data_IF_779117208468
#
_entry.id   IF_779117208468
#
_cell.length_a   1.000
_cell.length_b   1.000
_cell.length_c   1.000
_cell.angle_alpha   90.00
_cell.angle_beta   90.00
_cell.angle_gamma   90.00
#
_symmetry.space_group_name_H-M   'P 1'
#
loop_
_entity.id
_entity.type
_entity.pdbx_description
1 polymer ?
#
# COMPACT_ATOMS: atom_id res chain seq x y z
N UNK A 1 -3.22 20.10 8.53
CA UNK A 1 -3.27 18.55 8.24
C UNK A 1 -4.52 17.88 9.14
N UNK A 2 -5.40 17.06 8.15
CA UNK A 2 -6.15 15.85 9.13
C UNK A 2 -5.45 14.33 8.83
N UNK A 3 -5.90 13.84 9.57
CA UNK A 3 -5.48 12.58 9.91
C UNK A 3 -6.75 11.83 10.70
N UNK A 4 -7.03 10.57 10.04
CA UNK A 4 -7.78 9.36 10.57
C UNK A 4 -7.13 9.06 11.52
N UNK A 5 -8.15 8.89 12.83
CA UNK A 5 -8.19 8.07 13.81
C UNK A 5 -8.65 7.31 13.77
N UNK A 6 -7.71 5.51 14.32
CA UNK A 6 -8.83 4.66 14.10
C UNK A 6 -9.16 4.06 16.43
N UNK A 7 -9.95 4.50 16.41
CA UNK A 7 -10.52 3.78 17.81
C UNK A 7 -11.19 1.88 18.19
N UNK A 8 -11.32 1.59 17.45
CA UNK A 8 -11.74 -0.08 16.82
C UNK A 8 -11.17 -0.72 15.52
N UNK A 9 -11.06 -1.79 15.70
CA UNK A 9 -10.54 -2.88 15.01
C UNK A 9 -11.95 -3.75 15.36
N UNK A 10 -12.43 -4.91 14.41
CA UNK A 10 -12.79 -5.95 14.46
C UNK A 10 -12.89 -6.57 12.87
N UNK A 11 -12.53 -8.58 12.72
CA UNK A 11 -12.49 -9.08 11.90
C UNK A 11 -14.18 -9.74 12.15
N UNK A 12 -14.63 -9.78 10.97
CA UNK A 12 -16.01 -10.81 10.89
C UNK A 12 -15.58 -12.07 9.68
N UNK A 13 -16.08 -12.98 10.18
CA UNK A 13 -16.26 -14.05 9.18
C UNK A 13 -17.20 -14.96 9.05
N UNK A 14 -17.48 -15.60 8.04
CA UNK A 14 -18.44 -16.52 7.40
C UNK A 14 -18.28 -17.61 6.43
N UNK A 15 -18.97 -18.45 6.43
CA UNK A 15 -18.61 -20.00 5.12
C UNK A 15 -19.47 -19.24 3.88
N UNK A 16 -18.89 -19.11 2.97
CA UNK A 16 -19.90 -19.41 1.86
C UNK A 16 -20.72 -20.54 1.60
N UNK A 17 -21.01 -20.49 0.50
CA UNK A 17 -22.02 -21.82 0.26
C UNK A 17 -21.05 -22.89 -0.44
N UNK A 18 -19.83 -22.76 -0.67
CA UNK A 18 -19.18 -24.08 -1.09
C UNK A 18 -18.44 -24.22 0.04
N UNK A 19 -18.44 -23.77 1.08
CA UNK A 19 -17.77 -23.75 2.96
C UNK A 19 -16.23 -22.95 2.49
N UNK A 20 -16.29 -22.33 1.72
CA UNK A 20 -14.73 -21.85 2.06
C UNK A 20 -15.22 -20.25 2.82
N UNK A 21 -14.26 -20.14 3.61
CA UNK A 21 -14.30 -18.64 4.65
C UNK A 21 -13.88 -17.57 3.65
N UNK A 22 -15.02 -16.32 4.06
CA UNK A 22 -15.08 -14.94 4.15
C UNK A 22 -14.95 -13.82 4.66
N UNK A 23 -14.23 -13.32 4.88
CA UNK A 23 -13.92 -12.13 6.06
C UNK A 23 -14.12 -10.67 5.51
N UNK A 24 -15.20 -9.95 6.51
CA UNK A 24 -15.40 -8.35 6.44
C UNK A 24 -14.42 -7.82 7.92
N UNK A 25 -13.54 -6.66 7.21
CA UNK A 25 -12.95 -6.32 8.21
C UNK A 25 -13.80 -4.78 8.40
N UNK A 26 -13.83 -4.23 9.68
CA UNK A 26 -14.43 -3.20 10.23
C UNK A 26 -13.71 -2.15 11.15
N UNK A 27 -13.42 -0.64 10.61
CA UNK A 27 -12.30 -0.09 11.31
C UNK A 27 -13.52 0.82 12.33
N UNK A 28 -13.71 1.19 13.33
CA UNK A 28 -14.50 2.58 13.40
C UNK A 28 -13.22 3.46 14.27
N UNK A 29 -13.29 4.70 12.91
CA UNK A 29 -12.43 5.79 12.77
C UNK A 29 -13.72 7.05 12.98
N UNK A 30 -12.66 8.15 13.19
CA UNK A 30 -13.14 9.71 12.80
C UNK A 30 -12.00 10.55 12.89
N UNK A 31 -12.16 11.65 12.00
CA UNK A 31 -11.59 12.85 11.46
C UNK A 31 -10.77 13.45 12.73
N UNK A 32 -9.78 13.66 12.81
CA UNK A 32 -8.65 14.61 13.91
C UNK A 32 -9.66 16.26 14.05
N UNK A 33 -9.21 16.15 12.50
CA UNK A 33 -9.65 17.69 12.47
C UNK A 33 -11.05 18.17 12.36
N UNK A 34 -12.19 16.95 12.52
CA UNK A 34 -13.69 17.51 12.59
C UNK A 34 -13.69 17.33 14.10
N UNK A 35 -14.53 18.60 14.66
CA UNK A 35 -15.36 18.47 16.18
C UNK A 35 -16.73 18.79 15.98
N UNK A 36 -17.44 18.20 16.84
CA UNK A 36 -16.93 16.97 17.87
C UNK A 36 -16.56 15.58 17.26
N UNK A 37 -16.05 14.91 18.05
CA UNK A 37 -15.32 13.86 17.12
C UNK A 37 -16.54 12.86 17.35
N UNK A 38 -17.22 11.97 16.20
CA UNK A 38 -18.37 11.35 16.78
C UNK A 38 -17.35 9.70 15.14
N UNK A 39 -17.12 8.92 16.63
CA UNK A 39 -16.67 7.64 15.62
C UNK A 39 -17.64 6.65 15.13
N UNK A 40 -17.64 6.22 14.22
CA UNK A 40 -18.11 5.12 13.34
C UNK A 40 -17.41 3.77 13.03
N UNK A 41 -18.34 3.00 13.06
CA UNK A 41 -17.93 1.72 12.35
C UNK A 41 -18.05 1.50 11.14
N UNK A 42 -17.51 1.35 9.90
CA UNK A 42 -17.03 1.32 8.59
C UNK A 42 -16.62 -0.14 8.28
N UNK A 43 -17.31 -0.72 7.31
CA UNK A 43 -16.22 -1.87 7.01
C UNK A 43 -15.28 -0.96 5.45
N UNK A 44 -14.25 -2.00 5.64
CA UNK A 44 -12.98 -1.77 4.97
C UNK A 44 -12.72 -2.57 4.10
N UNK A 45 -12.72 -3.95 4.30
CA UNK A 45 -12.74 -5.13 3.25
C UNK A 45 -13.55 -6.41 3.59
N UNK A 46 -13.30 -6.78 2.46
CA UNK A 46 -14.22 -8.40 1.85
C UNK A 46 -13.42 -8.84 1.44
N UNK A 47 -13.42 -10.21 1.66
CA UNK A 47 -12.67 -11.43 0.49
C UNK A 47 -12.16 -12.28 1.48
N UNK A 48 -11.31 -13.20 1.04
CA UNK A 48 -10.44 -14.53 1.69
C UNK A 48 -9.60 -13.48 2.71
N UNK A 49 -9.21 -14.73 3.29
CA UNK A 49 -8.31 -14.12 4.21
C UNK A 49 -6.83 -13.47 3.46
N UNK A 50 -6.33 -14.08 2.79
CA UNK A 50 -5.51 -13.35 1.88
C UNK A 50 -5.53 -11.78 1.44
N UNK A 51 -7.16 -11.67 0.73
CA UNK A 51 -7.44 -10.39 -0.19
C UNK A 51 -7.51 -9.35 1.34
N UNK A 52 -8.30 -9.58 2.28
CA UNK A 52 -8.25 -8.48 3.37
C UNK A 52 -7.28 -8.03 3.92
N UNK A 53 -5.98 -9.37 3.83
CA UNK A 53 -4.52 -8.98 4.47
C UNK A 53 -3.85 -7.67 3.77
N UNK A 54 -3.80 -8.12 2.38
CA UNK A 54 -3.35 -7.00 1.12
C UNK A 54 -4.42 -5.85 1.75
N UNK A 55 -5.41 -5.70 1.98
CA UNK A 55 -5.81 -4.31 2.17
C UNK A 55 -5.14 -3.51 3.49
N UNK A 56 -4.77 -4.83 4.84
CA UNK A 56 -4.25 -4.18 5.60
C UNK A 56 -2.70 -3.99 5.77
N UNK A 57 -2.40 -4.00 4.81
CA UNK A 57 -0.91 -3.85 4.40
C UNK A 57 -1.02 -2.69 3.86
N UNK A 58 -2.54 -2.43 2.43
CA UNK A 58 -1.90 -1.56 1.91
C UNK A 58 -2.53 0.09 2.96
N UNK A 59 -3.08 -0.22 4.46
CA UNK A 59 -3.91 0.43 5.22
C UNK A 59 -2.33 0.79 6.14
N UNK A 60 -1.35 -0.44 6.41
CA UNK A 60 0.21 0.23 7.45
C UNK A 60 0.50 0.89 6.26
N UNK A 61 0.64 1.09 5.46
CA UNK A 61 1.30 2.05 4.42
C UNK A 61 1.06 3.14 4.87
N UNK A 62 -0.04 3.40 5.02
CA UNK A 62 -0.49 4.70 5.53
C UNK A 62 0.19 5.55 6.78
N UNK A 63 0.29 4.15 7.47
CA UNK A 63 0.88 4.86 8.91
C UNK A 63 2.09 5.41 8.96
N UNK A 64 3.34 5.02 7.74
CA UNK A 64 4.59 5.18 7.41
C UNK A 64 4.51 6.64 7.77
N UNK A 65 3.48 7.70 7.18
CA UNK A 65 3.56 8.93 6.74
C UNK A 65 2.96 9.75 8.04
N UNK A 66 2.00 8.83 9.08
CA UNK A 66 1.35 9.51 10.15
C UNK A 66 -0.23 10.06 9.76
N UNK A 67 -0.53 9.53 8.55
CA UNK A 67 -1.95 9.94 8.17
C UNK A 67 -2.92 8.98 9.17
N UNK A 68 -2.83 8.25 9.22
CA UNK A 68 -2.90 7.29 10.03
C UNK A 68 -2.97 7.17 11.30
N UNK A 69 -3.64 7.25 12.47
CA UNK A 69 -3.46 7.52 13.71
C UNK A 69 -4.09 6.32 15.24
N UNK A 70 -3.77 6.81 15.68
CA UNK A 70 -4.83 6.17 17.33
C UNK A 70 -5.05 7.28 17.73
N UNK A 71 -6.08 7.17 18.78
CA UNK A 71 -6.05 8.22 20.06
C UNK A 71 -5.05 8.78 20.37
N UNK A 72 -3.78 8.05 21.11
CA UNK A 72 -2.58 7.91 21.48
C UNK A 72 -1.38 8.76 20.85
N UNK A 73 -1.59 8.95 19.73
CA UNK A 73 -0.99 9.40 18.04
C UNK A 73 -0.29 8.34 17.35
N UNK A 74 0.80 8.96 16.96
CA UNK A 74 1.37 7.56 15.39
C UNK A 74 1.22 5.71 15.63
N UNK A 75 0.89 5.43 14.47
CA UNK A 75 0.63 3.68 14.75
C UNK A 75 1.53 3.67 14.08
N UNK A 76 2.94 2.76 14.28
CA UNK A 76 3.93 1.91 13.23
C UNK A 76 3.30 1.13 12.21
N UNK A 77 3.54 0.82 11.25
CA UNK A 77 2.80 0.09 10.03
C UNK A 77 3.01 -1.84 10.54
N UNK A 78 4.03 -1.95 11.67
CA UNK A 78 4.19 -3.41 12.02
C UNK A 78 3.09 -3.43 12.98
N UNK A 79 2.76 -2.58 14.02
CA UNK A 79 2.04 -2.64 15.14
C UNK A 79 0.62 -2.94 14.84
N UNK A 80 0.17 -2.02 13.41
CA UNK A 80 -1.10 -2.45 12.89
C UNK A 80 -1.12 -3.39 11.91
N UNK A 81 -0.78 -4.22 10.93
CA UNK A 81 -0.37 -5.59 10.97
C UNK A 81 -0.62 -6.71 12.11
N UNK A 82 -0.45 -6.62 13.11
CA UNK A 82 -0.30 -7.33 14.33
C UNK A 82 -2.01 -7.38 14.75
N UNK A 83 -2.51 -6.01 14.91
CA UNK A 83 -3.35 -5.49 15.52
C UNK A 83 -4.45 -6.29 14.28
N UNK A 84 -4.19 -6.12 13.29
CA UNK A 84 -5.34 -6.97 12.13
C UNK A 84 -5.11 -8.41 12.10
N UNK A 85 -3.83 -8.86 12.49
CA UNK A 85 -3.64 -10.59 12.76
C UNK A 85 -4.38 -10.85 13.55
N UNK A 86 -4.32 -10.46 15.16
CA UNK A 86 -5.16 -10.82 16.13
C UNK A 86 -6.27 -11.06 16.20
N UNK A 87 -6.92 -10.14 15.21
CA UNK A 87 -8.52 -9.74 14.97
C UNK A 87 -8.74 -11.14 13.65
N UNK A 88 -7.83 -11.55 13.09
CA UNK A 88 -8.28 -12.11 11.74
C UNK A 88 -7.51 -13.76 12.73
N UNK A 89 -7.42 -13.72 13.50
CA UNK A 89 -6.93 -15.21 14.53
C UNK A 89 -8.25 -15.05 15.34
N UNK A 90 -8.87 -14.17 15.73
CA UNK A 90 -10.77 -14.46 16.60
C UNK A 90 -11.74 -13.80 15.42
N UNK A 91 -11.90 -13.77 14.48
CA UNK A 91 -12.70 -13.36 13.99
C UNK A 91 -13.93 -13.44 14.65
N UNK A 92 -15.09 -12.61 14.49
CA UNK A 92 -16.66 -13.04 15.38
C UNK A 92 -17.65 -13.46 14.25
N UNK A 93 -18.52 -14.51 13.76
CA UNK A 93 -19.54 -14.57 13.40
C UNK A 93 -20.22 -13.50 12.31
N UNK A 94 -20.53 -13.50 11.34
CA UNK A 94 -20.95 -12.55 10.45
C UNK A 94 -22.73 -13.56 10.41
N UNK A 95 -23.55 -13.00 10.56
CA UNK A 95 -24.56 -13.59 10.45
C UNK A 95 -25.74 -13.42 8.96
N UNK A 96 -26.05 -14.62 8.59
CA UNK A 96 -26.71 -14.61 7.03
C UNK A 96 -27.82 -13.33 7.33
N UNK A 97 -27.00 -12.08 6.10
CA UNK A 97 -28.12 -11.31 5.97
C UNK A 97 -28.65 -11.09 4.46
N UNK A 98 -29.91 -10.31 4.71
CA UNK A 98 -30.69 -9.85 3.24
C UNK A 98 -30.05 -8.81 2.87
N UNK A 99 -29.01 -8.82 1.53
CA UNK A 99 -28.63 -7.60 1.22
C UNK A 99 -29.64 -7.09 0.02
N UNK A 100 -29.82 -5.79 0.03
CA UNK A 100 -31.07 -5.61 -1.61
C UNK A 100 -29.98 -4.47 -2.13
N UNK A 101 -29.37 -5.13 -3.02
CA UNK A 101 -29.13 -4.51 -4.20
C UNK A 101 -29.82 -4.03 -5.31
N UNK A 102 -29.41 -2.64 -5.19
CA UNK A 102 -30.42 -1.75 -6.45
C UNK A 102 -29.50 -0.54 -6.82
N UNK A 103 -29.89 -0.07 -7.87
CA UNK A 103 -28.89 1.33 -8.54
C UNK A 103 -29.94 2.30 -8.28
N UNK A 104 -28.90 2.96 -7.38
CA UNK A 104 -29.62 4.43 -7.09
C UNK A 104 -28.99 5.35 -7.16
N UNK A 105 -29.66 6.75 -6.90
CA UNK A 105 -28.80 8.05 -7.21
C UNK A 105 -28.33 8.44 -6.15
N UNK A 106 -27.76 7.74 -5.11
CA UNK A 106 -27.04 8.12 -3.49
C UNK A 106 -25.53 7.65 -3.39
N UNK A 107 -25.29 8.65 -2.73
CA UNK A 107 -23.61 8.17 -2.39
C UNK A 107 -23.80 7.12 -1.23
N UNK A 108 -24.74 6.27 -0.32
CA UNK A 108 -24.79 5.69 0.00
C UNK A 108 -25.77 3.92 -0.48
N UNK A 109 -25.94 4.33 -1.63
CA UNK A 109 -26.38 2.99 -2.50
C UNK A 109 -25.97 2.51 -2.48
N UNK A 110 -26.10 0.82 -2.49
CA UNK A 110 -25.76 -0.29 -2.84
C UNK A 110 -24.55 -0.25 -4.12
N UNK A 111 -25.48 0.33 -5.29
CA UNK A 111 -24.88 0.43 -6.80
C UNK A 111 -24.83 1.51 -6.92
N UNK A 112 -24.62 2.85 -6.93
CA UNK A 112 -24.59 4.06 -7.63
C UNK A 112 -24.14 4.06 -9.18
N UNK A 113 -25.23 4.92 -9.20
CA UNK A 113 -25.44 5.21 -10.68
C UNK A 113 -24.17 5.24 -12.12
N UNK A 114 -23.23 5.91 -11.78
CA UNK A 114 -22.37 6.42 -12.00
C UNK A 114 -21.50 5.19 -12.16
N UNK A 115 -21.22 3.96 -11.05
CA UNK A 115 -20.96 3.42 -11.14
C UNK A 115 -21.64 2.13 -11.63
N UNK A 116 -22.65 2.16 -12.24
CA UNK A 116 -23.76 0.58 -13.02
C UNK A 116 -22.90 0.22 -14.05
N UNK A 117 -22.17 0.75 -14.99
CA UNK A 117 -21.61 -0.26 -16.41
C UNK A 117 -20.58 -1.07 -15.37
N UNK A 118 -19.47 0.01 -15.11
CA UNK A 118 -18.47 -1.21 -14.24
C UNK A 118 -18.93 -2.21 -13.45
N UNK A 119 -19.81 -2.16 -12.58
CA UNK A 119 -20.74 -3.47 -12.06
C UNK A 119 -21.43 -4.24 -12.29
N UNK A 120 -21.75 -3.64 -13.65
CA UNK A 120 -22.28 -4.95 -14.99
C UNK A 120 -21.18 -5.49 -15.52
N UNK A 121 -19.93 -4.99 -15.73
CA UNK A 121 -18.64 -5.71 -16.84
C UNK A 121 -18.23 -6.69 -15.80
N UNK A 122 -18.14 -6.14 -14.16
CA UNK A 122 -17.21 -7.23 -13.19
C UNK A 122 -18.50 -8.51 -13.06
N UNK A 123 -19.51 -8.05 -12.59
CA UNK A 123 -20.67 -9.03 -12.83
C UNK A 123 -20.69 -10.08 -13.78
N UNK A 124 -20.35 -9.48 -15.48
CA UNK A 124 -20.37 -10.32 -16.64
C UNK A 124 -19.20 -11.24 -16.46
N UNK A 125 -18.37 -10.73 -16.04
CA UNK A 125 -17.36 -11.36 -16.49
C UNK A 125 -17.05 -12.67 -15.36
N UNK A 126 -17.81 -12.36 -13.91
CA UNK A 126 -18.07 -13.58 -12.93
C UNK A 126 -18.88 -14.44 -13.29
N UNK A 127 -19.34 -14.25 -14.57
CA UNK A 127 -20.96 -15.28 -14.52
C UNK A 127 -22.18 -14.30 -14.06
N UNK A 128 -22.56 -13.77 -13.55
CA UNK A 128 -23.71 -12.91 -12.62
C UNK A 128 -24.38 -12.24 -13.66
N UNK A 129 -24.14 -12.24 -14.88
CA UNK A 129 -25.45 -11.52 -15.76
C UNK A 129 -27.01 -11.30 -15.74
N UNK A 130 -27.32 -13.03 -15.54
CA UNK A 130 -29.19 -12.86 -15.12
C UNK A 130 -29.22 -12.06 -13.57
N UNK A 131 -27.93 -12.05 -12.51
CA UNK A 131 -28.59 -11.35 -11.41
C UNK A 131 -28.69 -9.83 -11.71
N UNK A 132 -27.02 -9.27 -12.77
CA UNK A 132 -27.77 -7.82 -12.92
C UNK A 132 -28.72 -7.73 -13.69
N UNK A 133 -29.61 -8.67 -14.64
CA UNK A 133 -30.36 -7.74 -15.05
C UNK A 133 -32.22 -7.74 -14.01
N UNK A 134 -31.94 -9.03 -13.12
CA UNK A 134 -32.79 -8.58 -12.35
C UNK A 134 -32.46 -6.96 -11.14
N UNK A 135 -31.57 -6.80 -10.86
CA UNK A 135 -30.88 -5.49 -10.39
C UNK A 135 -31.30 -4.40 -11.00
N UNK A 136 -30.96 -4.26 -12.03
CA UNK A 136 -32.19 -3.16 -13.19
C UNK A 136 -33.95 -3.53 -13.04
N UNK A 137 -34.19 -4.43 -13.17
CA UNK A 137 -35.36 -4.70 -13.05
C UNK A 137 -36.18 -4.28 -12.01
N UNK A 138 -35.33 -3.75 -10.73
CA UNK A 138 -36.59 -3.66 -9.69
C UNK A 138 -35.64 -3.89 -8.26
N UNK A 139 -33.91 -4.22 -8.41
CA UNK A 139 -33.81 -4.71 -7.26
C UNK A 139 -33.42 -6.50 -7.50
N UNK A 140 -32.61 -7.09 -6.56
CA UNK A 140 -31.94 -8.41 -6.25
C UNK A 140 -31.69 -8.72 -5.07
N UNK A 141 -32.07 -8.97 -3.85
CA UNK A 141 -31.84 -9.48 -2.77
C UNK A 141 -30.77 -10.99 -2.69
N UNK A 142 -29.56 -10.65 -2.37
CA UNK A 142 -28.44 -11.54 -1.82
C UNK A 142 -28.78 -11.95 -0.60
N UNK A 143 -28.24 -13.27 -0.56
CA UNK A 143 -27.67 -13.99 0.47
C UNK A 143 -26.43 -13.86 1.09
N UNK A 144 -26.13 -13.06 2.04
CA UNK A 144 -24.42 -13.21 2.46
C UNK A 144 -23.76 -14.15 2.45
N UNK A 145 -24.55 -15.36 2.97
CA UNK A 145 -23.74 -16.68 2.47
C UNK A 145 -23.82 -17.28 1.30
N UNK A 146 -25.26 -17.09 0.67
CA UNK A 146 -25.38 -17.98 -0.70
C UNK A 146 -24.91 -17.16 -1.72
N UNK A 147 -25.14 -16.06 -2.07
CA UNK A 147 -24.48 -14.92 -2.88
C UNK A 147 -23.43 -14.63 -2.29
N UNK A 148 -22.27 -15.44 -1.89
CA UNK A 148 -21.48 -14.04 -1.30
C UNK A 148 -19.60 -14.08 -2.55
N UNK A 149 -20.09 -14.60 -3.51
CA UNK A 149 -19.12 -14.72 -4.57
C UNK A 149 -19.60 -13.79 -5.80
N UNK A 150 -21.15 -13.57 -5.61
CA UNK A 150 -21.91 -12.13 -6.50
C UNK A 150 -21.35 -10.95 -5.55
N UNK A 151 -20.95 -10.84 -4.27
CA UNK A 151 -20.69 -9.84 -3.18
C UNK A 151 -19.54 -10.01 -3.13
N UNK A 152 -18.23 -10.78 -3.73
CA UNK A 152 -17.18 -10.24 -3.71
C UNK A 152 -16.64 -10.19 -5.36
N UNK A 153 -17.50 -9.97 -6.13
CA UNK A 153 -17.01 -9.42 -7.35
C UNK A 153 -17.61 -8.50 -7.51
N UNK A 154 -18.82 -8.00 -6.79
CA UNK A 154 -18.63 -6.28 -6.31
C UNK A 154 -17.96 -5.69 -5.69
N UNK A 155 -17.82 -6.04 -4.67
CA UNK A 155 -17.59 -5.17 -3.16
C UNK A 155 -16.21 -5.73 -2.54
N UNK A 156 -15.47 -7.20 -3.38
CA UNK A 156 -14.58 -7.60 -2.55
C UNK A 156 -13.37 -6.72 -2.95
N UNK A 157 -12.16 -6.80 -1.79
CA UNK A 157 -10.98 -6.24 -1.90
C UNK A 157 -10.22 -5.93 -3.51
N UNK A 158 -10.17 -5.20 -3.72
CA UNK A 158 -9.67 -4.23 -5.29
C UNK A 158 -10.71 -4.45 -6.45
N UNK A 159 -11.81 -4.68 -5.72
CA UNK A 159 -13.36 -4.38 -6.61
C UNK A 159 -13.48 -2.98 -6.83
N UNK A 160 -14.63 -2.68 -7.60
CA UNK A 160 -15.38 -1.59 -7.94
C UNK A 160 -16.19 -0.75 -7.21
N UNK A 161 -16.80 -1.93 -5.73
CA UNK A 161 -17.52 -0.86 -5.02
C UNK A 161 -16.74 -1.12 -3.86
N UNK A 162 -16.89 -0.47 -2.60
CA UNK A 162 -16.62 -0.09 -1.14
C UNK A 162 -17.67 -1.15 -0.47
N UNK A 163 -16.70 -1.95 0.34
CA UNK A 163 -17.80 -3.19 1.22
C UNK A 163 -18.84 -2.19 2.10
N UNK A 164 -18.09 -1.07 3.00
CA UNK A 164 -19.26 -0.20 3.57
C UNK A 164 -20.05 0.25 3.14
N UNK A 165 -20.49 -0.08 1.82
CA UNK A 165 -22.04 0.23 1.02
C UNK A 165 -23.17 -0.71 1.69
N UNK A 166 -22.68 -2.38 2.29
CA UNK A 166 -23.48 -3.07 2.24
C UNK A 166 -23.35 -3.96 3.44
N UNK A 167 -22.57 -3.53 3.80
CA UNK A 167 -22.33 -4.21 5.69
C UNK A 167 -22.25 -3.37 6.93
N UNK A 168 -23.00 -3.60 7.87
CA UNK A 168 -23.08 -2.81 9.35
C UNK A 168 -22.34 -3.85 9.85
N UNK A 169 -21.44 -3.14 10.60
CA UNK A 169 -20.78 -4.22 12.25
C UNK A 169 -21.82 -4.35 12.99
N UNK A 170 -22.88 -4.20 13.62
CA UNK A 170 -24.27 -4.06 14.09
C UNK A 170 -24.96 -5.48 14.37
N UNK A 171 -24.32 -6.36 12.57
CA UNK A 171 -24.59 -7.53 11.83
C UNK A 171 -23.38 -8.59 12.30
N UNK A 172 -22.57 -7.78 13.01
CA UNK A 172 -21.83 -8.92 13.93
C UNK A 172 -21.86 -9.43 15.05
N UNK A 173 -21.86 -10.81 15.66
CA UNK A 173 -22.02 -11.59 16.95
C UNK A 173 -20.88 -11.13 17.71
N UNK A 174 -20.64 -11.59 18.96
CA UNK A 174 -19.58 -10.89 19.80
C UNK A 174 -18.61 -11.90 19.94
N UNK A 175 -19.27 -13.64 19.93
CA UNK A 175 -18.24 -14.63 20.58
C UNK A 175 -17.44 -14.93 19.30
N UNK A 176 -16.42 -15.00 19.31
CA UNK A 176 -15.56 -15.71 18.21
C UNK A 176 -15.66 -17.06 17.70
N UNK A 177 -15.50 -17.43 16.19
CA UNK A 177 -15.72 -18.58 15.59
C UNK A 177 -14.10 -19.14 15.34
N UNK A 178 -14.05 -19.99 15.47
CA UNK A 178 -12.67 -21.00 15.37
C UNK A 178 -11.97 -20.73 13.95
N UNK A 179 -11.20 -20.29 13.72
CA UNK A 179 -10.63 -20.41 12.42
C UNK A 179 -8.89 -21.10 11.86
N UNK A 180 -8.78 -21.30 10.83
CA UNK A 180 -7.05 -21.79 10.89
C UNK A 180 -6.32 -20.29 11.13
N UNK A 181 -5.27 -20.88 12.19
CA UNK A 181 -4.58 -19.59 12.16
C UNK A 181 -3.32 -19.80 11.43
N UNK A 182 -2.40 -19.22 10.54
CA UNK A 182 -1.14 -19.28 10.16
C UNK A 182 -0.14 -19.18 11.35
N UNK A 183 0.41 -20.30 11.77
CA UNK A 183 1.62 -20.39 12.32
C UNK A 183 2.88 -20.11 11.85
N UNK A 184 3.60 -18.56 13.23
CA UNK A 184 4.62 -18.43 12.46
C UNK A 184 6.02 -19.14 12.16
N UNK A 185 6.27 -18.90 11.08
CA UNK A 185 7.80 -19.63 10.20
C UNK A 185 8.48 -19.91 11.57
N UNK A 186 9.11 -20.18 11.64
CA UNK A 186 10.20 -20.54 12.66
C UNK A 186 11.29 -19.75 12.23
N UNK A 187 11.88 -19.40 11.20
CA UNK A 187 12.53 -18.48 10.74
C UNK A 187 12.32 -17.44 9.74
N UNK A 188 11.43 -16.48 10.24
CA UNK A 188 10.61 -15.50 9.36
C UNK A 188 11.93 -14.81 8.08
N UNK A 189 13.06 -14.36 8.70
CA UNK A 189 13.69 -13.41 8.23
C UNK A 189 14.46 -14.31 6.91
N UNK A 190 15.05 -15.84 7.36
CA UNK A 190 15.87 -16.04 6.16
C UNK A 190 15.49 -16.42 4.76
N UNK A 191 14.14 -15.57 4.48
CA UNK A 191 13.72 -14.65 2.78
C UNK A 191 13.82 -13.43 2.52
N UNK A 192 14.49 -13.04 3.83
CA UNK A 192 14.68 -11.23 4.10
C UNK A 192 15.58 -10.47 2.45
N UNK A 193 14.63 -10.42 1.70
CA UNK A 193 16.01 -9.49 0.59
C UNK A 193 16.63 -8.50 0.82
N UNK A 194 17.83 -8.37 0.41
CA UNK A 194 18.95 -7.30 0.63
C UNK A 194 17.86 -5.92 0.70
N UNK A 195 18.04 -5.15 1.85
CA UNK A 195 17.88 -3.69 1.43
C UNK A 195 19.20 -3.12 1.42
N UNK A 196 18.93 -2.01 0.34
CA UNK A 196 20.23 -0.86 0.44
C UNK A 196 19.38 0.61 0.14
N UNK A 197 19.60 1.64 1.13
CA UNK A 197 19.08 3.02 0.59
C UNK A 197 20.46 4.01 0.54
N UNK A 198 20.10 5.23 0.06
CA UNK A 198 21.36 6.35 0.01
C UNK A 198 21.08 7.38 -0.20
N UNK A 199 21.32 8.46 0.31
CA UNK A 199 20.33 9.66 0.67
C UNK A 199 20.90 10.40 -0.49
N UNK A 200 20.12 11.06 -1.49
CA UNK A 200 19.87 11.96 -2.62
C UNK A 200 20.05 13.36 -2.03
N UNK A 201 19.04 13.67 -1.35
CA UNK A 201 19.50 14.63 -0.58
C UNK A 201 18.75 14.40 0.77
N UNK A 202 18.32 15.73 2.16
CA UNK A 202 17.69 15.89 2.88
C UNK A 202 16.75 14.87 3.47
N UNK A 203 15.89 14.65 2.20
CA UNK A 203 14.69 13.99 2.04
C UNK A 203 14.71 12.79 1.13
N UNK A 204 15.28 12.72 -0.16
CA UNK A 204 14.83 12.30 -0.50
C UNK A 204 16.10 10.82 -0.84
N UNK A 205 15.56 9.47 -1.33
CA UNK A 205 16.30 8.32 -1.01
C UNK A 205 16.50 7.79 -2.47
N UNK A 206 17.32 6.66 -2.71
CA UNK A 206 17.32 5.57 -3.61
C UNK A 206 17.19 4.88 -2.56
N UNK A 207 16.76 3.59 -3.04
CA UNK A 207 16.26 2.35 -2.79
C UNK A 207 16.84 1.19 -3.55
N UNK A 208 16.89 0.86 -2.89
CA UNK A 208 17.28 -0.72 -4.00
C UNK A 208 16.77 -2.17 -3.27
N UNK A 209 15.98 -3.32 -3.86
CA UNK A 209 15.79 -4.36 -2.76
C UNK A 209 16.08 -5.51 -3.81
N UNK A 210 16.96 -6.24 -2.92
CA UNK A 210 17.09 -7.75 -3.52
C UNK A 210 18.50 -7.35 -4.78
N UNK A 211 17.93 -8.18 -5.84
CA UNK A 211 19.02 -7.69 -7.53
C UNK A 211 17.65 -6.44 -8.00
N UNK A 212 16.81 -5.80 -7.47
CA UNK A 212 16.49 -4.85 -8.35
C UNK A 212 17.59 -3.52 -8.28
N UNK A 213 17.35 -3.01 -9.88
CA UNK A 213 18.15 -1.67 -9.65
C UNK A 213 17.86 -0.83 -9.09
N UNK A 214 18.78 0.61 -8.59
CA UNK A 214 18.17 1.67 -7.56
C UNK A 214 17.43 2.22 -8.58
N UNK A 215 16.03 2.69 -7.61
CA UNK A 215 15.48 3.65 -7.49
C UNK A 215 14.77 4.52 -6.39
N UNK A 216 14.59 6.31 -7.45
CA UNK A 216 14.21 6.84 -6.16
C UNK A 216 13.29 6.37 -5.70
N UNK A 217 13.11 6.52 -4.77
CA UNK A 217 11.77 6.14 -3.42
C UNK A 217 11.11 7.58 -3.06
N UNK A 218 11.51 8.68 -3.27
CA UNK A 218 10.95 9.54 -2.36
C UNK A 218 11.57 10.09 -0.79
N UNK A 219 10.62 10.47 -0.34
CA UNK A 219 10.92 10.28 1.48
C UNK A 219 10.84 9.06 2.47
N UNK A 220 11.82 8.55 3.07
CA UNK A 220 12.34 7.92 4.31
C UNK A 220 10.47 7.11 4.28
N UNK A 221 9.44 7.52 4.30
CA UNK A 221 8.19 7.36 4.76
C UNK A 221 7.80 6.55 3.42
N UNK A 222 7.67 7.42 1.89
CA UNK A 222 7.16 6.74 1.32
C UNK A 222 8.30 5.15 0.34
N UNK A 223 9.81 5.27 1.07
CA UNK A 223 10.33 3.86 0.82
C UNK A 223 10.22 3.07 1.55
N UNK A 224 9.56 3.22 2.88
CA UNK A 224 8.96 2.50 3.96
C UNK A 224 7.57 1.37 3.34
N UNK A 225 6.63 2.75 2.48
CA UNK A 225 5.51 2.19 2.24
C UNK A 225 5.45 1.45 1.17
N UNK A 226 6.36 1.35 -0.21
CA UNK A 226 6.77 0.94 -1.03
C UNK A 226 6.93 -0.83 -0.24
N UNK A 227 8.25 -0.33 0.62
CA UNK A 227 8.42 -2.03 1.07
C UNK A 227 7.53 -2.96 1.72
N UNK A 228 6.79 -1.93 2.74
CA UNK A 228 5.62 -2.70 3.22
C UNK A 228 4.41 -3.30 2.39
N UNK A 229 4.01 -2.70 1.02
CA UNK A 229 3.07 -3.16 -0.04
C UNK A 229 3.82 -4.09 -0.92
N UNK A 230 4.81 -4.10 -1.03
CA UNK A 230 5.82 -4.51 -2.65
C UNK A 230 6.38 -5.83 -1.84
N UNK A 231 7.00 -6.01 -0.82
CA UNK A 231 7.54 -6.95 -0.50
C UNK A 231 7.16 -7.38 1.29
N UNK A 232 6.74 -6.61 1.90
CA UNK A 232 6.51 -7.57 3.28
C UNK A 232 5.06 -8.45 3.19
N UNK A 233 3.97 -7.68 2.33
CA UNK A 233 3.08 -8.49 1.97
C UNK A 233 3.23 -9.94 2.03
N UNK A 234 3.72 -9.98 0.31
CA UNK A 234 3.98 -11.16 0.31
C UNK A 234 5.02 -12.32 0.73
N UNK A 235 6.13 -11.36 1.65
CA UNK A 235 6.64 -12.54 1.82
C UNK A 235 5.58 -12.71 3.89
N UNK A 236 4.82 -12.12 3.92
CA UNK A 236 4.07 -12.48 5.25
C UNK A 236 3.06 -13.81 4.45
N UNK A 237 2.88 -13.84 3.73
CA UNK A 237 1.88 -15.00 3.52
C UNK A 237 2.64 -16.57 3.19
N UNK A 238 4.07 -16.04 2.75
CA UNK A 238 4.91 -17.20 2.40
C UNK A 238 5.30 -17.65 4.08
N UNK A 239 5.74 -16.63 5.05
CA UNK A 239 6.36 -16.68 6.23
C UNK A 239 5.68 -16.13 6.90
N UNK A 240 4.62 -16.54 7.42
CA UNK A 240 4.08 -15.40 8.82
C UNK A 240 4.82 -15.08 9.72
N UNK A 241 4.99 -14.06 10.20
CA UNK A 241 5.59 -13.07 11.14
C UNK A 241 6.80 -12.27 10.82
N UNK A 242 7.08 -12.82 8.87
CA UNK A 242 7.85 -11.63 8.38
C UNK A 242 8.15 -9.54 8.80
N UNK A 243 6.82 -9.56 8.72
CA UNK A 243 6.44 -8.22 8.65
C UNK A 243 6.99 -7.74 9.62
N UNK A 244 6.32 -7.61 10.80
CA UNK A 244 6.94 -7.74 12.27
C UNK A 244 8.10 -7.77 12.77
N UNK A 245 8.81 -8.56 11.92
CA UNK A 245 10.61 -8.84 12.04
C UNK A 245 11.82 -7.16 11.01
N UNK A 246 10.90 -7.40 10.00
CA UNK A 246 11.55 -7.14 8.78
C UNK A 246 11.51 -5.45 8.64
N UNK A 247 10.18 -5.02 8.72
CA UNK A 247 9.58 -3.73 8.48
C UNK A 247 10.38 -3.05 9.45
N UNK A 248 10.62 -3.16 10.77
CA UNK A 248 11.42 -2.16 11.90
C UNK A 248 12.95 -2.00 11.14
N UNK A 249 13.46 -3.38 11.32
CA UNK A 249 14.72 -2.96 10.45
C UNK A 249 15.34 -2.27 9.17
N UNK A 250 14.11 -2.25 7.77
CA UNK A 250 13.98 -1.28 7.17
C UNK A 250 13.96 -0.45 7.55
N UNK A 251 12.82 0.18 8.40
CA UNK A 251 12.42 1.83 9.07
C UNK A 251 14.16 2.29 9.76
N UNK A 252 14.95 1.49 10.08
CA UNK A 252 15.83 1.80 11.08
C UNK A 252 16.60 2.23 9.61
N UNK A 253 17.08 1.14 8.83
CA UNK A 253 17.80 1.57 7.69
C UNK A 253 17.82 2.90 7.40
N UNK A 254 16.38 3.44 6.84
CA UNK A 254 16.06 4.26 6.24
C UNK A 254 15.97 5.83 6.79
N UNK A 255 16.69 5.86 8.20
CA UNK A 255 16.60 6.80 9.29
C UNK A 255 17.85 7.45 8.86
N UNK A 256 18.98 7.38 8.92
CA UNK A 256 20.28 7.69 7.85
C UNK A 256 21.13 7.40 7.30
N UNK A 257 20.45 7.07 5.94
CA UNK A 257 21.15 6.59 4.95
C UNK A 257 22.76 7.35 4.59
N UNK A 258 23.86 6.87 4.29
CA UNK A 258 24.91 7.25 3.44
C UNK A 258 24.73 7.78 2.30
N UNK A 259 25.26 9.31 1.92
CA UNK A 259 24.92 9.85 0.83
C UNK A 259 25.33 9.14 -0.18
N UNK A 260 24.90 9.64 -1.75
CA UNK A 260 24.99 8.90 -2.73
C UNK A 260 26.54 9.46 -3.20
N UNK A 261 26.86 8.48 -3.61
CA UNK A 261 28.62 8.83 -4.36
C UNK A 261 28.47 9.90 -5.55
N UNK A 262 29.64 10.76 -5.14
CA UNK A 262 29.74 11.45 -6.13
C UNK A 262 29.87 10.71 -8.04
N UNK A 263 30.52 10.10 -7.69
CA UNK A 263 31.11 8.71 -8.90
C UNK A 263 29.92 8.10 -9.38
N UNK A 264 28.38 8.30 -8.74
CA UNK A 264 27.45 7.53 -9.44
C UNK A 264 26.77 7.98 -10.90
N UNK A 265 26.66 7.04 -11.79
CA UNK A 265 26.54 8.17 -13.15
C UNK A 265 24.93 7.60 -13.21
N UNK A 266 24.32 9.09 -13.29
CA UNK A 266 23.04 9.15 -13.44
C UNK A 266 22.62 8.86 -15.18
N UNK A 267 21.86 8.04 -15.70
CA UNK A 267 21.31 8.44 -17.09
C UNK A 267 19.73 8.51 -17.11
N UNK A 268 19.20 10.07 -17.94
CA UNK A 268 18.16 10.43 -18.26
C UNK A 268 17.75 9.85 -19.93
N UNK A 269 16.50 9.21 -19.88
CA UNK A 269 15.80 9.51 -21.11
C UNK A 269 14.54 9.92 -21.07
N UNK A 270 14.83 11.05 -22.01
CA UNK A 270 13.94 12.41 -21.84
C UNK A 270 12.30 11.87 -22.13
N UNK A 271 11.78 10.81 -23.37
CA UNK A 271 10.93 10.76 -23.74
C UNK A 271 10.26 9.36 -23.07
N UNK A 272 10.75 8.27 -22.13
CA UNK A 272 10.36 7.45 -21.38
C UNK A 272 8.97 7.58 -20.38
N UNK A 273 8.65 8.94 -20.15
CA UNK A 273 7.78 8.98 -19.66
C UNK A 273 6.47 10.11 -20.41
N UNK A 274 5.38 9.79 -20.20
CA UNK A 274 4.41 10.55 -21.28
C UNK A 274 3.65 11.60 -20.92
N UNK A 275 4.54 12.34 -19.12
CA UNK A 275 4.01 13.27 -18.86
C UNK A 275 4.91 14.20 -19.00
N UNK A 276 3.69 15.74 -19.50
CA UNK A 276 4.54 16.98 -20.24
C UNK A 276 5.52 17.58 -18.85
N UNK A 277 5.22 17.29 -17.86
CA UNK A 277 6.06 18.04 -16.82
C UNK A 277 7.23 17.25 -16.45
N UNK A 278 7.15 16.27 -16.60
CA UNK A 278 8.49 15.07 -15.98
C UNK A 278 9.51 15.49 -17.32
N UNK A 279 8.94 15.49 -19.01
CA UNK A 279 10.14 15.68 -19.68
C UNK A 279 10.22 17.40 -19.51
N UNK A 280 9.50 18.10 -19.17
CA UNK A 280 9.91 20.25 -18.62
C UNK A 280 10.87 19.34 -17.98
N UNK A 281 10.94 18.87 -16.58
CA UNK A 281 11.95 18.56 -15.51
C UNK A 281 13.31 17.93 -16.12
N UNK A 282 13.29 17.20 -17.19
CA UNK A 282 14.49 16.55 -17.76
C UNK A 282 14.94 18.11 -18.84
N UNK A 283 14.48 18.82 -19.40
CA UNK A 283 14.77 19.52 -20.13
C UNK A 283 15.75 20.17 -19.88
N UNK A 284 14.87 21.21 -18.59
CA UNK A 284 15.57 22.01 -17.39
C UNK A 284 16.60 21.57 -16.69
N UNK A 285 17.02 20.19 -16.60
CA UNK A 285 18.05 19.48 -15.84
C UNK A 285 18.85 19.40 -17.18
N UNK A 286 19.10 19.29 -17.84
CA UNK A 286 20.27 18.95 -18.82
C UNK A 286 20.87 20.46 -19.77
N UNK A 287 19.50 21.42 -19.12
CA UNK A 287 20.20 22.79 -19.55
C UNK A 287 21.12 23.39 -18.92
N UNK A 288 20.87 23.16 -17.56
CA UNK A 288 21.56 23.52 -16.01
C UNK A 288 22.74 22.57 -16.12
N UNK A 289 22.76 21.51 -16.57
CA UNK A 289 24.05 20.54 -16.85
C UNK A 289 24.43 21.03 -18.07
N UNK A 290 24.67 21.71 -19.00
CA UNK A 290 25.47 22.10 -20.33
C UNK A 290 24.63 21.06 -21.32
N UNK A 291 23.97 20.15 -21.38
CA UNK A 291 23.79 19.20 -22.18
C UNK A 291 22.95 19.48 -23.11
N UNK A 292 22.07 20.85 -22.83
CA UNK A 292 21.20 21.64 -24.22
C UNK A 292 21.63 23.57 -24.11
N UNK A 293 21.17 23.65 -25.02
CA UNK A 293 21.13 25.28 -24.41
C UNK A 293 19.83 25.44 -23.81
N UNK A 294 19.50 27.15 -23.50
CA UNK A 294 19.11 27.50 -22.57
C UNK A 294 17.56 27.52 -23.61
N UNK A 295 16.50 27.03 -22.83
CA UNK A 295 15.10 26.97 -23.83
C UNK A 295 15.16 26.06 -24.91
N UNK A 296 16.19 25.20 -24.80
CA UNK A 296 16.38 24.22 -25.89
C UNK A 296 16.03 22.58 -25.37
N UNK A 297 15.34 21.50 -25.76
CA UNK A 297 15.10 20.78 -25.76
C UNK A 297 16.35 19.54 -24.58
N UNK A 298 16.11 18.64 -24.66
CA UNK A 298 16.89 17.78 -24.21
C UNK A 298 17.42 17.08 -25.02
N UNK A 299 18.83 16.38 -25.05
CA UNK A 299 18.91 15.30 -25.98
C UNK A 299 18.01 13.84 -25.58
N UNK A 300 17.38 12.81 -26.56
CA UNK A 300 16.71 11.75 -25.97
C UNK A 300 17.24 11.20 -24.65
N UNK A 301 18.46 11.00 -24.93
CA UNK A 301 19.49 10.11 -23.57
C UNK A 301 20.90 10.86 -23.14
N UNK A 302 20.75 11.45 -21.86
CA UNK A 302 21.96 12.22 -21.66
C UNK A 302 22.57 11.55 -20.27
N UNK A 303 23.48 11.88 -20.01
CA UNK A 303 23.94 11.31 -18.82
C UNK A 303 25.02 11.91 -17.74
N UNK A 304 25.10 12.15 -16.43
CA UNK A 304 26.25 12.69 -15.58
C UNK A 304 26.64 12.18 -14.42
N UNK A 305 27.68 12.28 -13.66
CA UNK A 305 28.00 12.01 -12.47
C UNK A 305 27.45 12.51 -11.43
N UNK A 306 26.77 12.04 -10.25
CA UNK A 306 26.02 12.65 -9.42
C UNK A 306 26.48 14.00 -8.36
N UNK A 307 28.23 13.68 -8.56
CA UNK A 307 28.93 15.11 -7.99
C UNK A 307 29.20 16.29 -9.14
N UNK A 308 28.55 16.23 -10.19
CA UNK A 308 28.15 17.59 -11.38
C UNK A 308 26.92 18.50 -10.56
N UNK A 309 25.88 17.54 -9.49
CA UNK A 309 24.85 18.59 -8.97
C UNK A 309 25.37 19.60 -7.89
N UNK A 310 26.48 19.24 -7.03
CA UNK A 310 27.02 19.93 -6.34
C UNK A 310 27.22 21.04 -6.62
N UNK A 311 26.63 22.45 -6.06
CA UNK A 311 27.48 24.06 -5.98
C UNK A 311 26.16 24.83 -5.90
N UNK A 312 26.80 26.23 -6.73
CA UNK A 312 25.47 27.17 -6.37
C UNK A 312 23.83 26.92 -6.41
N UNK A 313 24.06 26.11 -7.60
CA UNK A 313 22.31 25.01 -8.10
C UNK A 313 21.80 23.59 -7.16
N UNK A 314 22.86 23.35 -6.53
CA UNK A 314 22.60 22.13 -5.92
C UNK A 314 20.76 21.53 -5.51
N UNK A 315 20.53 22.11 -4.88
CA UNK A 315 18.80 21.81 -4.45
C UNK A 315 18.28 22.02 -5.74
N UNK A 316 18.08 22.96 -6.59
CA UNK A 316 17.15 22.93 -7.63
C UNK A 316 17.51 21.75 -8.95
N UNK A 317 18.83 21.47 -8.88
CA UNK A 317 19.28 20.27 -9.92
C UNK A 317 18.89 19.22 -9.44
N UNK A 318 18.53 18.86 -8.24
CA UNK A 318 18.38 17.66 -7.10
C UNK A 318 17.19 17.65 -7.31
N UNK A 319 16.29 18.61 -6.88
CA UNK A 319 15.08 18.99 -6.69
C UNK A 319 14.27 18.29 -8.62
N UNK A 320 14.70 18.76 -9.30
CA UNK A 320 14.68 18.37 -10.91
C UNK A 320 15.11 17.25 -11.20
N UNK A 321 15.76 16.08 -10.67
CA UNK A 321 16.17 15.08 -10.49
C UNK A 321 15.50 13.77 -10.07
N UNK A 322 15.01 14.36 -8.94
CA UNK A 322 13.68 13.42 -8.47
C UNK A 322 12.26 13.96 -8.62
N UNK A 323 11.98 14.89 -9.40
CA UNK A 323 10.98 15.09 -10.53
C UNK A 323 10.79 14.37 -11.51
N UNK A 324 12.00 13.38 -11.60
CA UNK A 324 12.18 13.04 -12.72
C UNK A 324 10.78 11.29 -12.85
N UNK A 325 10.27 10.84 -13.70
CA UNK A 325 9.72 10.03 -13.33
C UNK A 325 10.56 8.01 -13.52
N UNK A 326 10.16 7.12 -12.54
CA UNK A 326 11.42 6.56 -12.54
C UNK A 326 11.70 5.83 -13.67
N UNK A 327 10.72 5.50 -14.94
CA UNK A 327 11.15 4.98 -16.20
C UNK A 327 12.32 6.14 -16.71
N UNK A 328 12.36 7.06 -16.68
CA UNK A 328 13.36 7.99 -17.36
C UNK A 328 14.65 7.96 -17.03
N UNK A 329 14.90 7.33 -15.48
CA UNK A 329 15.99 7.64 -14.48
C UNK A 329 16.72 5.73 -14.24
N UNK A 330 17.85 6.21 -14.74
CA UNK A 330 18.48 5.21 -14.47
C UNK A 330 20.04 5.51 -12.92
N UNK A 331 20.23 4.66 -12.23
CA UNK A 331 21.34 5.06 -11.42
C UNK A 331 22.07 3.65 -11.26
N UNK A 332 23.20 4.27 -11.84
CA UNK A 332 24.77 3.12 -11.74
C UNK A 332 25.45 3.73 -10.34
N UNK A 333 24.95 2.85 -9.72
CA UNK A 333 25.99 2.94 -8.06
C UNK A 333 27.29 1.88 -8.15
N UNK A 334 28.28 2.55 -7.89
CA UNK A 334 29.56 1.82 -7.64
C UNK A 334 29.44 0.84 -6.65
N UNK A 335 30.33 -0.02 -6.90
CA UNK A 335 30.20 -1.25 -6.14
C UNK A 335 30.18 -1.08 -4.72
N UNK A 336 31.23 -0.41 -4.48
CA UNK A 336 31.99 0.37 -3.39
C UNK A 336 31.27 1.02 -2.76
N UNK A 337 30.34 1.11 -2.68
CA UNK A 337 29.09 2.21 -1.77
C UNK A 337 28.46 1.74 -1.02
N UNK A 338 28.04 0.32 -0.50
CA UNK A 338 27.06 -0.23 0.34
C UNK A 338 27.25 -1.44 0.56
N UNK A 339 27.59 -1.28 2.23
CA UNK A 339 26.96 -2.33 3.21
C UNK A 339 26.62 -1.98 4.53
N UNK A 340 25.41 -1.58 4.32
CA UNK A 340 24.47 -1.81 5.95
C UNK A 340 24.19 -3.13 5.13
N UNK A 341 24.15 -4.14 5.66
CA UNK A 341 23.52 -5.48 5.01
C UNK A 341 22.94 -5.37 6.24
N UNK A 342 21.27 -6.01 5.26
CA UNK A 342 20.38 -6.14 6.72
C UNK A 342 20.48 -7.47 7.52
N UNK A 343 21.57 -8.32 6.87
CA UNK A 343 22.17 -9.31 7.80
C UNK A 343 22.52 -8.86 8.87
N UNK A 344 23.71 -8.04 8.81
CA UNK A 344 24.00 -7.43 9.79
C UNK A 344 22.99 -6.83 10.99
N UNK A 345 22.43 -5.75 10.14
CA UNK A 345 21.12 -5.55 11.20
C UNK A 345 20.07 -6.32 11.77
N UNK A 346 19.91 -7.53 11.21
CA UNK A 346 19.23 -8.65 11.91
C UNK A 346 19.79 -9.23 12.89
N UNK A 347 20.75 -9.42 12.75
CA UNK A 347 21.89 -10.02 13.79
C UNK A 347 22.14 -9.09 15.01
N UNK A 348 22.76 -7.52 15.07
CA UNK A 348 22.38 -6.97 15.78
C UNK A 348 21.82 -6.61 16.45
N UNK A 349 20.13 -7.03 15.72
CA UNK A 349 18.82 -6.50 16.61
C UNK A 349 18.14 -7.26 17.35
N UNK A 350 18.91 -8.73 17.23
CA UNK A 350 18.48 -9.94 17.80
C UNK A 350 19.43 -10.55 19.18
N UNK A 351 20.61 -9.56 19.21
CA UNK A 351 21.58 -8.96 20.43
C UNK A 351 21.08 -8.21 21.38
N UNK A 352 20.26 -6.86 20.67
CA UNK A 352 19.45 -6.01 21.59
C UNK A 352 18.67 -6.25 22.26
N UNK A 353 17.74 -7.94 21.91
CA UNK A 353 16.57 -7.92 22.39
C UNK A 353 16.73 -9.75 23.15
N UNK A 354 17.78 -9.96 23.25
CA UNK A 354 18.02 -10.95 24.02
C UNK A 354 18.76 -10.49 25.67
#
# INVERSE_FOLDING_TARGET
>A
MGATVITGKRAAAFHKADGELAYVLFERTYEKNVVPHHDRWSAVAFGSREAVLRRVFAHAAACCGGILQSRSGDIKPENFIEAWKRELAHPVPFDDTQIRLEIAKSFSAAIPVEKAEEARLAMIRSGFEKQYDGIVKGGFIASLHADADLLLALYGEGHVLAPWRIFDAGDCRTVPFQVPVPKAAKDPLAAMPKVRCLAVDSSNLLMAIGSMPWRESGWAYSALQDFVTDVAYARELEFPGFAAKAIPIVREALRDPEPVPGETNVTVRRDASSGAWHRRSADELAQRLGHAAEGAQAPEEFSFRFSQLSGEHERALKYKLCSLDASQVHWDVPAVATAIETADLASQFELCLA
#
